data_IF_628336967789
#
_entry.id   IF_628336967789
#
_cell.length_a   1.000
_cell.length_b   1.000
_cell.length_c   1.000
_cell.angle_alpha   90.00
_cell.angle_beta   90.00
_cell.angle_gamma   90.00
#
_symmetry.space_group_name_H-M   'P 1'
#
loop_
_entity.id
_entity.type
_entity.pdbx_description
1 polymer ?
#
# COMPACT_ATOMS: atom_id res chain seq x y z
N UNK A 1 -26.18 4.01 13.53
CA UNK A 1 -25.63 3.48 12.34
C UNK A 1 -25.92 4.93 11.17
N UNK A 2 -24.64 6.01 11.44
CA UNK A 2 -24.77 7.09 10.68
C UNK A 2 -25.19 7.08 9.13
N UNK A 3 -24.50 5.84 8.09
CA UNK A 3 -24.75 6.13 6.85
C UNK A 3 -25.57 4.12 6.65
N UNK A 4 -26.02 4.14 5.52
CA UNK A 4 -26.47 3.22 4.39
C UNK A 4 -24.95 2.86 3.77
N UNK A 5 -24.10 1.72 3.60
CA UNK A 5 -23.63 1.37 2.58
C UNK A 5 -23.60 0.74 1.97
N UNK A 6 -23.43 0.55 0.66
CA UNK A 6 -23.55 -0.75 -0.12
C UNK A 6 -22.17 -0.26 -1.43
N UNK A 7 -21.58 -1.73 -1.62
CA UNK A 7 -20.39 -1.76 -2.15
C UNK A 7 -21.15 -2.74 -3.63
N UNK A 8 -20.80 -2.07 -4.81
CA UNK A 8 -20.77 -3.08 -5.77
C UNK A 8 -19.48 -3.19 -6.99
N UNK A 9 -19.72 -4.66 -6.35
CA UNK A 9 -18.28 -5.36 -7.02
C UNK A 9 -18.83 -5.93 -8.47
N UNK A 10 -17.09 -5.31 -8.96
CA UNK A 10 -17.01 -6.12 -10.88
C UNK A 10 -15.97 -6.56 -11.20
N UNK A 11 -15.95 -7.40 -11.98
CA UNK A 11 -14.81 -8.43 -12.25
C UNK A 11 -13.23 -7.69 -12.02
N UNK A 12 -13.50 -6.10 -12.17
CA UNK A 12 -12.18 -5.50 -12.58
C UNK A 12 -11.99 -4.14 -11.51
N UNK A 13 -12.95 -3.99 -10.65
CA UNK A 13 -12.71 -2.98 -10.01
C UNK A 13 -14.04 -2.90 -8.93
N UNK A 14 -14.60 -1.93 -8.04
CA UNK A 14 -15.47 -1.67 -7.42
C UNK A 14 -16.08 -0.11 -6.94
N UNK A 15 -17.19 -0.14 -6.08
CA UNK A 15 -17.54 1.52 -5.96
C UNK A 15 -18.48 1.11 -4.60
N UNK A 16 -18.20 1.51 -3.93
CA UNK A 16 -18.76 2.05 -2.98
C UNK A 16 -19.91 3.26 -2.83
N UNK A 17 -21.02 2.79 -2.16
CA UNK A 17 -22.13 4.34 -2.28
C UNK A 17 -22.05 4.27 -0.41
N UNK A 18 -22.27 5.74 -0.27
CA UNK A 18 -23.00 5.39 1.06
C UNK A 18 -23.60 6.73 1.34
N UNK A 19 -24.58 6.87 1.95
CA UNK A 19 -25.83 7.37 1.72
C UNK A 19 -27.00 7.53 3.17
N UNK A 20 -26.32 9.07 4.22
CA UNK A 20 -26.54 9.28 4.88
C UNK A 20 -28.14 8.70 5.60
N UNK A 21 -28.03 8.23 6.66
CA UNK A 21 -29.11 7.23 7.15
C UNK A 21 -29.84 7.98 8.25
N UNK A 22 -29.52 9.26 8.83
CA UNK A 22 -29.82 10.00 10.18
C UNK A 22 -31.71 10.68 9.28
N UNK A 23 -31.20 11.18 7.96
CA UNK A 23 -32.66 11.27 7.48
C UNK A 23 -33.94 10.22 7.00
N UNK A 24 -35.11 10.53 7.28
CA UNK A 24 -36.24 9.80 6.40
C UNK A 24 -35.79 9.69 4.74
N UNK A 25 -35.47 10.72 4.36
CA UNK A 25 -34.96 11.06 3.22
C UNK A 25 -33.92 10.38 2.52
N UNK A 26 -32.93 10.14 3.27
CA UNK A 26 -31.67 9.01 2.84
C UNK A 26 -32.09 7.90 3.09
N UNK A 27 -32.62 7.52 3.77
CA UNK A 27 -33.02 6.01 4.13
C UNK A 27 -34.15 5.86 2.90
N UNK A 28 -35.34 6.74 2.63
CA UNK A 28 -36.14 6.70 1.21
C UNK A 28 -35.28 6.84 0.18
N UNK A 29 -33.75 7.35 -0.22
CA UNK A 29 -33.04 7.08 -1.30
C UNK A 29 -32.17 6.05 -1.39
N UNK A 30 -31.77 5.41 -0.23
CA UNK A 30 -31.08 4.30 -0.48
C UNK A 30 -32.15 3.21 -0.32
N UNK A 31 -33.36 2.95 -0.15
CA UNK A 31 -34.46 2.12 -0.60
C UNK A 31 -34.63 1.84 -2.29
N UNK A 32 -34.77 3.15 -2.35
CA UNK A 32 -35.01 3.42 -4.01
C UNK A 32 -34.27 2.98 -5.00
N UNK A 33 -32.59 3.36 -4.46
CA UNK A 33 -31.89 2.71 -5.24
C UNK A 33 -31.57 1.19 -5.24
N UNK A 34 -32.00 0.68 -3.97
CA UNK A 34 -31.67 -0.99 -4.07
C UNK A 34 -32.49 -1.62 -4.75
N UNK A 35 -34.20 -0.78 -5.50
CA UNK A 35 -35.21 -1.24 -6.09
C UNK A 35 -34.79 -1.18 -7.29
N UNK A 36 -33.46 -0.67 -7.91
CA UNK A 36 -32.80 -0.81 -9.27
C UNK A 36 -32.52 -1.98 -9.91
N UNK A 37 -32.07 -2.65 -8.49
CA UNK A 37 -31.61 -3.88 -8.85
C UNK A 37 -32.65 -5.46 -8.06
N UNK A 38 -33.77 -4.94 -7.29
CA UNK A 38 -34.53 -6.18 -6.66
C UNK A 38 -35.95 -6.18 -7.32
N UNK A 39 -36.60 -6.98 -6.54
CA UNK A 39 -37.98 -6.75 -7.20
C UNK A 39 -38.79 -6.40 -5.97
N UNK A 40 -39.81 -5.89 -5.99
CA UNK A 40 -40.95 -5.09 -4.95
C UNK A 40 -41.60 -6.40 -5.14
N UNK A 41 -42.33 -7.13 -3.52
CA UNK A 41 -43.28 -7.91 -3.49
C UNK A 41 -43.92 -7.91 -2.01
N UNK A 42 -45.09 -7.65 -1.73
CA UNK A 42 -46.34 -7.36 -0.58
C UNK A 42 -45.13 -6.20 0.32
N UNK A 43 -44.83 -5.30 -0.27
CA UNK A 43 -44.18 -4.31 0.65
C UNK A 43 -42.45 -4.32 0.62
N UNK A 44 -42.12 -5.67 0.98
CA UNK A 44 -40.96 -5.84 0.77
C UNK A 44 -39.96 -6.27 -0.37
N UNK A 45 -38.90 -5.48 -0.50
CA UNK A 45 -37.79 -5.66 -1.38
C UNK A 45 -36.67 -6.79 -1.32
N UNK A 46 -37.09 -7.66 -2.54
CA UNK A 46 -36.57 -9.12 -2.71
C UNK A 46 -35.00 -8.59 -3.59
N UNK A 47 -34.04 -8.59 -3.19
CA UNK A 47 -32.22 -8.49 -3.65
C UNK A 47 -31.77 -9.83 -3.80
N UNK A 48 -30.89 -10.08 -4.77
CA UNK A 48 -30.06 -11.20 -4.81
C UNK A 48 -29.09 -10.45 -4.64
N UNK A 49 -27.63 -10.91 -4.42
CA UNK A 49 -26.78 -10.16 -4.16
C UNK A 49 -25.73 -10.40 -5.80
N UNK A 50 -26.13 -11.05 -6.54
CA UNK A 50 -25.52 -11.76 -8.13
C UNK A 50 -26.60 -10.61 -8.99
N UNK A 51 -25.86 -9.89 -9.70
CA UNK A 51 -27.06 -8.90 -10.08
C UNK A 51 -26.26 -8.76 -11.55
N UNK A 52 -27.27 -9.17 -12.63
CA UNK A 52 -26.92 -8.70 -13.96
C UNK A 52 -26.90 -7.21 -14.76
N UNK A 53 -25.94 -7.08 -15.74
CA UNK A 53 -25.86 -5.68 -16.40
C UNK A 53 -26.34 -5.90 -17.62
N UNK A 54 -27.82 -6.35 -17.71
CA UNK A 54 -29.06 -6.36 -18.29
C UNK A 54 -29.04 -5.33 -19.00
N UNK A 55 -30.03 -4.98 -20.17
CA UNK A 55 -30.81 -3.94 -20.23
C UNK A 55 -31.93 -2.89 -19.34
N UNK A 56 -32.23 -4.00 -18.94
CA UNK A 56 -33.32 -3.76 -17.39
C UNK A 56 -33.00 -2.85 -16.69
N UNK A 57 -31.49 -3.72 -15.99
CA UNK A 57 -30.84 -3.23 -14.97
C UNK A 57 -30.12 -1.68 -15.14
N UNK A 58 -29.88 -1.61 -16.45
CA UNK A 58 -28.95 -0.56 -16.84
C UNK A 58 -29.78 0.54 -17.25
N UNK A 59 -31.33 0.49 -17.68
CA UNK A 59 -32.31 1.99 -17.62
C UNK A 59 -32.49 2.22 -16.39
N UNK A 60 -32.87 0.97 -15.55
CA UNK A 60 -33.54 1.52 -14.43
C UNK A 60 -32.09 2.00 -13.69
N UNK A 61 -31.29 2.26 -13.28
CA UNK A 61 -30.04 2.73 -13.14
C UNK A 61 -29.28 4.04 -13.59
N UNK A 62 -30.07 4.12 -15.11
CA UNK A 62 -29.78 5.09 -15.95
C UNK A 62 -30.41 6.44 -15.32
N UNK A 63 -31.89 5.96 -15.18
CA UNK A 63 -33.24 6.94 -15.04
C UNK A 63 -33.09 7.09 -13.11
N UNK A 64 -32.58 6.39 -13.02
CA UNK A 64 -32.19 6.70 -10.99
C UNK A 64 -31.37 7.67 -10.96
N UNK A 65 -30.03 7.35 -11.98
CA UNK A 65 -29.09 8.32 -11.90
C UNK A 65 -29.58 9.54 -12.09
N UNK A 66 -30.15 10.01 -13.42
CA UNK A 66 -30.37 11.34 -13.76
C UNK A 66 -31.19 11.99 -12.74
N UNK A 67 -32.25 11.62 -12.12
CA UNK A 67 -33.39 12.00 -11.15
C UNK A 67 -32.37 12.55 -9.64
N UNK A 68 -32.17 11.30 -9.17
CA UNK A 68 -30.80 11.85 -8.00
C UNK A 68 -29.54 11.90 -7.98
N UNK A 69 -28.66 12.56 -8.84
CA UNK A 69 -27.35 12.46 -9.16
C UNK A 69 -26.83 13.87 -8.58
N UNK A 70 -27.95 15.07 -8.27
CA UNK A 70 -27.78 16.16 -7.60
C UNK A 70 -27.42 16.13 -6.02
N UNK A 71 -28.27 15.04 -5.71
CA UNK A 71 -29.13 14.58 -4.11
C UNK A 71 -27.49 13.54 -3.99
N UNK A 72 -27.25 13.14 -4.71
CA UNK A 72 -25.91 11.49 -4.88
C UNK A 72 -25.38 11.72 -5.88
N UNK A 73 -24.20 12.53 -6.18
CA UNK A 73 -23.01 12.60 -7.00
C UNK A 73 -22.61 11.35 -7.39
N UNK A 74 -22.62 10.72 -6.51
CA UNK A 74 -21.64 9.14 -6.68
C UNK A 74 -22.92 8.69 -7.75
N UNK A 75 -24.14 8.67 -7.69
CA UNK A 75 -24.86 8.02 -8.60
C UNK A 75 -24.14 8.04 -10.22
N UNK A 76 -23.70 9.46 -10.74
CA UNK A 76 -23.08 9.38 -12.21
C UNK A 76 -22.16 8.45 -12.37
N UNK A 77 -21.29 7.98 -11.08
CA UNK A 77 -19.96 7.23 -11.14
C UNK A 77 -20.39 5.61 -11.54
N UNK A 78 -21.66 5.26 -10.51
CA UNK A 78 -21.99 4.05 -10.46
C UNK A 78 -22.45 3.58 -11.98
N UNK A 79 -23.67 4.72 -12.15
CA UNK A 79 -24.43 4.41 -13.28
C UNK A 79 -23.21 4.45 -14.43
N UNK A 80 -21.99 5.15 -14.69
CA UNK A 80 -21.20 4.82 -15.63
C UNK A 80 -20.30 3.27 -15.67
N UNK A 81 -20.06 2.93 -14.12
CA UNK A 81 -19.50 1.85 -14.29
C UNK A 81 -20.26 0.50 -14.93
N UNK A 82 -21.66 0.56 -14.35
CA UNK A 82 -22.35 -0.65 -14.63
C UNK A 82 -22.29 -0.34 -16.18
N UNK A 83 -23.03 1.08 -16.85
CA UNK A 83 -23.33 0.97 -18.17
C UNK A 83 -22.06 0.41 -18.78
N UNK A 84 -21.30 0.23 -18.62
CA UNK A 84 -19.51 0.15 -19.43
C UNK A 84 -19.63 -1.37 -19.04
N UNK A 85 -20.12 -2.28 -18.14
CA UNK A 85 -20.15 -3.80 -18.27
C UNK A 85 -20.87 -4.57 -19.30
N UNK A 86 -20.45 -5.42 -19.61
CA UNK A 86 -20.52 -6.38 -21.25
C UNK A 86 -21.90 -6.68 -21.08
N UNK A 87 -22.73 -6.87 -21.59
CA UNK A 87 -24.17 -7.18 -21.90
C UNK A 87 -24.37 -8.72 -21.40
N UNK A 88 -25.30 -8.70 -20.25
CA UNK A 88 -25.55 -9.99 -19.64
C UNK A 88 -24.18 -10.35 -18.36
N UNK A 89 -23.09 -9.44 -18.45
CA UNK A 89 -22.04 -8.81 -17.33
C UNK A 89 -22.56 -8.83 -15.98
N UNK A 90 -22.29 -10.06 -15.13
CA UNK A 90 -22.36 -10.10 -13.47
C UNK A 90 -21.50 -9.44 -12.93
N UNK A 91 -21.68 -8.89 -11.34
CA UNK A 91 -21.29 -7.77 -10.45
C UNK A 91 -22.18 -8.63 -9.64
N UNK A 92 -21.50 -8.12 -8.56
CA UNK A 92 -22.13 -8.54 -6.90
C UNK A 92 -22.72 -6.97 -6.55
N UNK A 93 -23.74 -6.84 -5.08
CA UNK A 93 -24.41 -5.66 -4.78
C UNK A 93 -23.65 -6.06 -3.32
N UNK A 94 -22.82 -6.00 -2.41
CA UNK A 94 -22.40 -6.22 -0.66
C UNK A 94 -23.37 -4.76 -0.05
N UNK A 95 -23.31 -5.54 1.13
CA UNK A 95 -23.98 -5.00 2.41
C UNK A 95 -22.30 -3.39 2.84
N UNK A 96 -21.63 -3.81 1.82
CA UNK A 96 -20.19 -2.71 1.95
C UNK A 96 -18.84 -3.49 1.59
N UNK A 97 -18.08 -3.05 2.00
CA UNK A 97 -16.61 -3.05 0.95
C UNK A 97 -16.01 -4.49 1.41
N UNK A 98 -15.80 -5.78 1.44
CA UNK A 98 -15.69 -6.62 2.52
C UNK A 98 -13.77 -5.98 2.98
N UNK A 99 -13.99 -6.05 3.96
CA UNK A 99 -12.77 -5.69 4.78
C UNK A 99 -11.48 -6.66 5.42
N UNK A 100 -12.02 -7.80 4.86
CA UNK A 100 -11.43 -9.10 5.40
C UNK A 100 -11.14 -9.41 3.90
N UNK A 101 -9.62 -9.75 3.65
CA UNK A 101 -9.02 -10.00 2.64
C UNK A 101 -9.02 -11.09 1.71
N UNK A 102 -9.39 -12.21 2.73
CA UNK A 102 -9.93 -13.74 2.00
C UNK A 102 -11.48 -13.68 2.06
N UNK A 103 -12.04 -13.07 2.62
CA UNK A 103 -13.17 -12.77 1.75
C UNK A 103 -13.23 -12.28 0.25
N UNK A 104 -12.50 -11.37 0.30
CA UNK A 104 -12.82 -10.25 -0.50
C UNK A 104 -11.94 -11.00 -2.27
N UNK A 105 -11.07 -11.82 -1.95
CA UNK A 105 -10.85 -12.66 -2.96
C UNK A 105 -11.61 -13.58 -3.05
N UNK A 106 -12.20 -14.66 -2.27
CA UNK A 106 -13.15 -15.76 -2.51
C UNK A 106 -14.21 -15.26 -3.24
N UNK A 107 -14.50 -13.55 -2.97
CA UNK A 107 -15.93 -13.18 -3.89
C UNK A 107 -15.26 -12.78 -5.04
N UNK A 108 -13.96 -12.04 -5.72
CA UNK A 108 -13.35 -12.16 -6.72
C UNK A 108 -13.30 -13.27 -7.95
N UNK A 109 -13.13 -14.34 -6.97
CA UNK A 109 -13.54 -15.76 -7.28
C UNK A 109 -14.22 -16.13 -8.03
N UNK A 110 -15.37 -16.04 -7.54
CA UNK A 110 -16.98 -16.55 -7.11
C UNK A 110 -17.32 -15.79 -8.44
N UNK A 111 -16.86 -14.19 -8.44
CA UNK A 111 -17.82 -13.86 -9.54
C UNK A 111 -17.14 -14.24 -11.18
N UNK A 112 -15.93 -14.46 -11.17
CA UNK A 112 -15.11 -15.32 -12.04
C UNK A 112 -15.70 -16.32 -12.82
N UNK A 113 -16.17 -16.94 -11.61
CA UNK A 113 -16.88 -18.18 -11.64
C UNK A 113 -17.73 -17.98 -12.59
N UNK A 114 -18.85 -17.06 -12.03
CA UNK A 114 -20.27 -16.25 -12.30
C UNK A 114 -19.99 -16.40 -13.72
N UNK A 115 -19.35 -15.31 -13.80
CA UNK A 115 -18.86 -14.32 -15.45
C UNK A 115 -18.64 -15.38 -16.72
N UNK A 116 -17.48 -16.43 -15.87
CA UNK A 116 -17.17 -17.63 -16.73
C UNK A 116 -18.52 -18.51 -17.61
N UNK A 117 -19.91 -18.99 -16.58
CA UNK A 117 -20.78 -19.90 -16.66
C UNK A 117 -22.00 -18.47 -17.50
N UNK A 118 -22.10 -17.48 -17.27
CA UNK A 118 -22.65 -16.39 -18.01
C UNK A 118 -24.25 -16.46 -16.93
N UNK A 119 -23.77 -17.04 -15.60
CA UNK A 119 -24.74 -17.08 -14.29
C UNK A 119 -25.89 -18.03 -14.84
N UNK A 120 -25.11 -19.14 -15.36
CA UNK A 120 -25.96 -20.52 -14.39
C UNK A 120 -25.24 -21.07 -13.19
N UNK A 121 -26.27 -21.73 -12.52
CA UNK A 121 -25.99 -22.45 -11.32
C UNK A 121 -24.46 -22.55 -11.48
N UNK A 122 -23.64 -21.46 -10.18
CA UNK A 122 -22.58 -22.15 -9.93
C UNK A 122 -22.37 -23.57 -9.47
N UNK A 123 -21.90 -24.40 -9.81
CA UNK A 123 -21.74 -25.73 -9.53
C UNK A 123 -20.41 -25.46 -8.01
N UNK A 124 -20.94 -26.03 -6.92
CA UNK A 124 -19.91 -25.60 -5.42
C UNK A 124 -18.43 -26.28 -6.01
N UNK A 125 -18.63 -27.72 -6.72
CA UNK A 125 -16.99 -28.56 -6.80
C UNK A 125 -16.38 -27.41 -8.17
N UNK A 126 -17.01 -26.41 -8.85
CA UNK A 126 -16.04 -25.36 -9.90
C UNK A 126 -15.52 -24.37 -8.76
N UNK A 127 -16.27 -23.69 -8.06
CA UNK A 127 -15.76 -22.73 -7.23
C UNK A 127 -14.47 -22.84 -6.08
N UNK A 128 -14.83 -24.51 -5.68
CA UNK A 128 -14.27 -24.64 -4.73
C UNK A 128 -12.61 -25.30 -5.34
N UNK A 129 -12.78 -25.64 -6.07
CA UNK A 129 -11.68 -26.26 -7.43
C UNK A 129 -10.84 -24.65 -7.98
N UNK A 130 -11.06 -23.77 -8.19
CA UNK A 130 -10.64 -22.28 -8.92
C UNK A 130 -10.38 -21.65 -7.71
N UNK A 131 -10.58 -21.85 -6.28
CA UNK A 131 -10.18 -21.40 -4.80
C UNK A 131 -9.19 -22.05 -4.31
N UNK A 132 -9.07 -23.43 -4.19
CA UNK A 132 -7.98 -24.24 -4.24
C UNK A 132 -6.49 -23.93 -4.92
N UNK A 133 -7.20 -23.87 -6.28
CA UNK A 133 -5.80 -23.13 -7.25
C UNK A 133 -5.26 -22.00 -6.76
N UNK A 134 -6.36 -20.73 -6.46
CA UNK A 134 -5.78 -19.62 -6.23
C UNK A 134 -5.10 -19.37 -4.54
N UNK A 135 -5.63 -20.44 -3.69
CA UNK A 135 -4.77 -20.66 -2.33
C UNK A 135 -3.60 -21.09 -2.13
N UNK A 136 -3.39 -22.54 -3.61
CA UNK A 136 -2.35 -23.19 -3.23
C UNK A 136 -0.91 -22.27 -3.14
N UNK A 137 -1.04 -20.93 -3.54
CA UNK A 137 0.29 -19.82 -4.14
C UNK A 137 0.34 -19.40 -2.18
N UNK A 138 -0.81 -18.45 -1.86
CA UNK A 138 -0.37 -18.30 0.02
C UNK A 138 -1.09 -18.24 1.09
N UNK A 139 -1.35 -19.69 0.80
CA UNK A 139 -2.42 -20.69 1.59
C UNK A 139 -2.75 -20.33 3.12
N UNK A 140 -1.87 -20.17 4.29
CA UNK A 140 -1.35 -19.63 5.48
C UNK A 140 -1.35 -17.68 5.26
N UNK A 141 -1.15 -17.50 4.46
CA UNK A 141 -1.22 -15.64 4.83
C UNK A 141 -2.35 -14.73 4.78
N UNK A 142 -3.42 -14.99 3.94
CA UNK A 142 -4.86 -15.05 4.34
C UNK A 142 -5.58 -15.19 5.43
N UNK A 143 -4.79 -16.01 5.99
CA UNK A 143 -5.89 -17.06 7.20
C UNK A 143 -5.22 -15.84 8.16
N UNK A 144 -3.94 -15.54 8.52
CA UNK A 144 -3.55 -14.52 8.68
C UNK A 144 -3.45 -12.72 9.01
N UNK A 145 -3.83 -12.60 7.91
CA UNK A 145 -3.16 -11.11 7.25
C UNK A 145 -4.01 -10.73 6.33
N UNK A 146 -5.15 -9.38 6.82
CA UNK A 146 -5.46 -8.19 5.96
C UNK A 146 -4.18 -7.71 4.90
N UNK A 147 -4.58 -7.53 3.96
CA UNK A 147 -3.66 -6.87 3.03
C UNK A 147 -4.17 -5.48 2.63
N UNK A 148 -3.35 -4.51 2.58
CA UNK A 148 -3.90 -3.62 2.41
C UNK A 148 -2.66 -2.67 1.22
N UNK A 149 -3.07 -2.41 -0.17
CA UNK A 149 -1.66 -2.13 -0.95
C UNK A 149 -2.56 -0.45 -2.08
N UNK A 150 -2.08 0.70 -1.17
CA UNK A 150 -2.88 1.83 -1.57
C UNK A 150 -2.15 1.99 -2.94
N UNK A 151 -3.13 2.65 -3.78
CA UNK A 151 -3.04 2.93 -5.10
C UNK A 151 -2.11 4.21 -5.29
N UNK A 152 -0.50 3.84 -5.89
CA UNK A 152 0.44 4.87 -5.66
C UNK A 152 0.67 5.22 -7.72
N UNK A 153 -0.22 4.95 -8.32
CA UNK A 153 -0.59 5.53 -9.76
C UNK A 153 -1.56 6.47 -9.89
N UNK A 154 -2.11 6.95 -9.21
CA UNK A 154 -3.47 7.86 -8.77
C UNK A 154 -3.10 8.66 -7.75
N UNK A 155 -3.32 10.09 -7.90
CA UNK A 155 -3.61 11.24 -6.46
C UNK A 155 -4.30 10.12 -5.66
N UNK A 156 -4.23 9.66 -4.52
CA UNK A 156 -4.64 9.53 -3.39
C UNK A 156 -4.78 10.17 -2.00
N UNK A 157 -5.68 10.74 -1.41
CA UNK A 157 -5.39 11.61 -0.30
C UNK A 157 -6.34 10.51 0.66
N UNK A 158 -4.96 10.52 2.02
CA UNK A 158 -5.38 9.89 3.24
C UNK A 158 -5.92 11.33 4.26
N UNK A 159 -6.24 10.05 5.30
CA UNK A 159 -7.01 11.32 6.30
C UNK A 159 -8.24 12.30 5.80
N UNK A 160 -8.45 13.10 6.67
CA UNK A 160 -9.89 14.03 6.80
C UNK A 160 -9.07 15.32 5.56
N UNK A 161 -10.21 15.53 4.39
CA UNK A 161 -10.22 16.42 3.56
C UNK A 161 -10.97 17.54 4.44
N UNK A 162 -11.67 17.73 5.51
CA UNK A 162 -12.00 18.87 6.09
C UNK A 162 -11.04 19.18 7.01
N UNK A 163 -10.45 20.38 6.97
CA UNK A 163 -9.22 21.06 7.70
C UNK A 163 -9.51 20.62 9.23
N UNK A 164 -11.02 21.54 9.56
CA UNK A 164 -11.10 21.05 10.71
C UNK A 164 -10.91 20.43 11.70
N UNK A 165 -11.14 19.58 11.09
CA UNK A 165 -11.11 17.99 11.80
C UNK A 165 -9.66 17.13 11.74
N UNK A 166 -8.93 17.86 11.32
CA UNK A 166 -7.89 17.04 11.01
C UNK A 166 -7.25 17.09 12.46
N UNK A 167 -6.33 15.84 12.38
CA UNK A 167 -5.60 15.54 13.87
C UNK A 167 -4.74 14.47 13.18
N UNK A 168 -3.39 14.77 13.50
CA UNK A 168 -1.73 14.75 13.35
C UNK A 168 -1.98 12.77 13.28
N UNK A 169 -1.93 12.26 12.36
CA UNK A 169 -1.65 10.77 12.61
C UNK A 169 -0.45 10.31 13.35
N UNK A 170 0.54 11.11 13.30
CA UNK A 170 2.15 10.84 14.21
C UNK A 170 1.92 11.20 15.86
N UNK A 171 1.77 12.89 15.56
CA UNK A 171 1.65 13.32 17.14
C UNK A 171 0.53 13.49 17.87
N UNK A 172 -0.85 13.10 17.56
CA UNK A 172 -2.43 13.05 17.71
C UNK A 172 -2.55 14.55 17.97
N UNK A 173 -2.01 15.44 17.35
CA UNK A 173 -1.95 16.73 17.73
C UNK A 173 -3.20 17.37 16.72
N UNK A 174 -4.47 18.14 17.05
CA UNK A 174 -5.40 18.65 16.24
C UNK A 174 -4.99 19.92 16.22
N UNK A 175 -5.86 21.04 15.28
CA UNK A 175 -5.64 22.51 15.43
C UNK A 175 -5.94 23.22 16.74
N UNK A 176 -6.94 22.80 17.57
CA UNK A 176 -6.53 23.09 18.70
C UNK A 176 -5.55 23.22 19.79
N UNK A 177 -4.86 21.83 19.45
CA UNK A 177 -3.31 21.80 20.16
C UNK A 177 -2.44 22.54 19.18
N UNK A 178 -2.77 23.69 18.23
CA UNK A 178 -1.64 23.87 17.35
C UNK A 178 -1.24 23.67 16.61
N UNK A 179 -1.62 22.70 15.77
CA UNK A 179 -1.08 21.80 14.80
C UNK A 179 -1.48 22.50 13.41
N UNK A 180 -0.69 22.62 12.19
CA UNK A 180 -0.89 23.08 11.72
C UNK A 180 -1.05 22.31 10.58
N UNK A 181 -1.82 22.07 8.96
CA UNK A 181 -1.45 20.96 7.84
C UNK A 181 -1.63 22.35 6.28
N UNK A 182 -0.70 23.09 6.75
CA UNK A 182 -0.46 23.74 5.42
C UNK A 182 0.62 23.38 4.20
N UNK A 183 1.22 22.53 4.59
CA UNK A 183 2.20 21.84 3.64
C UNK A 183 2.05 20.73 3.60
N UNK A 184 2.08 20.49 2.15
CA UNK A 184 1.76 19.03 1.78
C UNK A 184 2.59 18.05 1.84
N UNK A 185 2.18 17.00 2.79
CA UNK A 185 2.93 15.53 3.16
C UNK A 185 2.51 14.38 2.47
N UNK A 186 3.86 13.91 2.24
CA UNK A 186 3.37 12.56 1.76
C UNK A 186 3.93 11.68 2.15
N UNK A 187 3.18 10.33 2.17
CA UNK A 187 3.40 8.82 2.80
C UNK A 187 4.74 8.58 2.45
N UNK A 188 5.37 8.36 0.49
CA UNK A 188 6.65 8.42 0.09
C UNK A 188 6.88 9.04 -0.20
N UNK A 189 8.55 9.26 0.59
CA UNK A 189 9.46 10.50 0.27
C UNK A 189 9.09 10.66 -1.56
N UNK A 190 9.57 12.61 -1.30
CA UNK A 190 9.34 12.69 -2.89
C UNK A 190 10.62 12.28 -3.99
N UNK A 191 11.50 12.13 -2.97
CA UNK A 191 12.66 12.09 -3.59
C UNK A 191 13.04 10.50 -4.46
N UNK A 192 11.72 9.70 -3.89
CA UNK A 192 11.94 8.57 -4.34
C UNK A 192 10.48 8.31 -5.24
N UNK A 193 10.40 9.24 -6.08
CA UNK A 193 9.54 9.37 -7.05
C UNK A 193 7.69 8.98 -7.09
N UNK A 194 7.59 8.95 -5.14
CA UNK A 194 6.12 9.21 -5.31
C UNK A 194 5.41 10.35 -5.10
N UNK A 195 4.27 11.07 -5.76
CA UNK A 195 3.59 12.02 -6.07
C UNK A 195 2.40 12.16 -5.36
N UNK A 196 1.62 10.81 -5.25
CA UNK A 196 -0.12 10.68 -5.84
C UNK A 196 -0.02 9.60 -4.40
N UNK A 197 0.33 9.70 -3.10
CA UNK A 197 -0.09 9.76 -1.96
C UNK A 197 0.37 10.39 -0.78
N UNK A 198 -0.75 11.98 -0.71
CA UNK A 198 -0.76 12.96 0.21
C UNK A 198 -1.45 12.15 1.35
N UNK A 199 -0.97 13.12 2.63
CA UNK A 199 -1.45 12.62 3.71
C UNK A 199 -2.54 14.02 4.39
N UNK A 200 -3.19 14.30 4.41
CA UNK A 200 -4.10 15.47 4.39
C UNK A 200 -4.10 15.34 6.48
N UNK A 201 -3.46 14.21 7.12
CA UNK A 201 -3.61 14.37 8.47
C UNK A 201 -2.22 13.79 9.28
N UNK A 202 -0.94 14.40 8.27
CA UNK A 202 0.57 14.53 8.64
C UNK A 202 0.40 16.38 8.82
N UNK A 203 0.50 16.96 10.22
CA UNK A 203 1.20 17.81 10.52
C UNK A 203 2.00 18.78 9.45
N UNK A 204 2.32 19.76 10.39
CA UNK A 204 3.74 20.56 9.41
C UNK A 204 4.54 20.38 10.06
N UNK A 205 4.75 19.97 11.10
CA UNK A 205 5.89 19.76 12.52
C UNK A 205 6.36 18.98 12.26
N UNK A 206 5.33 17.56 12.14
CA UNK A 206 6.09 16.18 11.74
C UNK A 206 6.47 15.73 10.49
N UNK A 207 5.63 16.75 9.39
CA UNK A 207 6.29 16.76 8.17
C UNK A 207 7.69 17.05 8.00
N UNK A 208 8.33 18.23 8.94
CA UNK A 208 9.08 18.81 8.62
C UNK A 208 10.25 18.14 9.28
N UNK A 209 9.74 17.42 10.39
CA UNK A 209 10.81 16.89 11.01
C UNK A 209 10.94 15.69 10.46
N UNK A 210 10.22 14.60 9.98
CA UNK A 210 10.18 13.54 9.10
C UNK A 210 11.41 13.82 7.94
N UNK A 211 11.20 14.73 6.91
CA UNK A 211 11.75 15.33 5.43
C UNK A 211 13.27 15.59 5.89
N UNK A 212 13.25 16.28 7.24
CA UNK A 212 14.69 16.72 7.70
C UNK A 212 15.59 15.59 8.19
N UNK A 213 15.17 15.07 8.83
CA UNK A 213 15.72 13.62 9.88
C UNK A 213 15.65 12.67 9.82
N UNK A 214 14.66 11.99 8.80
CA UNK A 214 14.90 11.10 8.76
C UNK A 214 14.50 10.42 7.35
N UNK A 215 13.32 10.83 6.73
CA UNK A 215 13.05 10.16 5.06
C UNK A 215 14.86 11.11 4.42
N UNK A 216 15.78 11.31 4.28
CA UNK A 216 17.12 11.98 3.72
C UNK A 216 17.56 10.14 3.77
N UNK A 217 17.80 10.05 4.69
CA UNK A 217 18.56 8.59 5.08
C UNK A 217 18.08 7.27 4.26
N UNK A 218 16.79 7.28 4.05
CA UNK A 218 16.33 6.38 2.48
C UNK A 218 16.65 6.61 1.64
N UNK A 219 16.35 8.15 1.38
CA UNK A 219 16.73 8.46 -0.44
C UNK A 219 18.08 8.56 -0.15
N UNK A 220 19.15 8.29 -0.08
CA UNK A 220 20.14 8.26 0.61
C UNK A 220 20.81 6.51 0.33
N UNK A 221 19.86 5.81 1.07
CA UNK A 221 20.33 4.59 0.70
C UNK A 221 20.00 4.25 -0.66
N UNK A 222 18.89 4.89 -1.06
CA UNK A 222 18.00 4.50 -2.77
C UNK A 222 19.12 5.35 -3.55
N UNK A 223 20.24 5.82 -3.52
CA UNK A 223 20.69 7.55 -4.29
C UNK A 223 21.11 6.27 -5.63
N UNK A 224 22.08 5.23 -5.60
CA UNK A 224 22.50 4.30 -6.38
C UNK A 224 21.29 3.84 -7.37
N UNK A 225 20.31 3.30 -7.15
CA UNK A 225 19.14 2.78 -7.57
C UNK A 225 18.22 3.78 -8.74
N UNK A 226 18.59 4.86 -8.01
CA UNK A 226 17.48 6.27 -8.20
C UNK A 226 18.14 6.85 -9.76
N UNK A 227 19.97 6.75 -9.59
CA UNK A 227 20.34 7.23 -10.67
C UNK A 227 20.26 5.99 -11.57
N UNK A 228 20.64 4.81 -11.95
CA UNK A 228 19.98 3.21 -12.77
C UNK A 228 18.96 3.37 -12.96
N UNK A 229 18.02 3.61 -12.65
CA UNK A 229 16.54 3.82 -13.57
C UNK A 229 15.60 4.77 -13.77
N UNK A 230 16.78 5.93 -13.74
CA UNK A 230 16.17 7.27 -14.39
C UNK A 230 15.04 7.97 -13.29
N UNK A 231 15.08 7.58 -11.86
CA UNK A 231 14.30 7.91 -11.41
C UNK A 231 13.81 9.69 -11.23
N UNK A 232 13.44 10.48 -11.66
CA UNK A 232 12.90 11.55 -11.70
C UNK A 232 13.02 12.24 -10.29
N UNK A 233 13.19 12.94 -9.86
CA UNK A 233 13.09 13.76 -8.56
C UNK A 233 12.64 15.29 -8.99
N UNK A 234 12.45 16.31 -8.18
CA UNK A 234 12.04 17.73 -8.27
C UNK A 234 12.77 17.99 -9.34
N UNK A 235 14.30 17.79 -9.56
CA UNK A 235 14.83 18.70 -10.31
C UNK A 235 15.18 17.54 -11.65
N UNK A 236 14.28 16.65 -11.94
CA UNK A 236 14.82 16.07 -13.20
C UNK A 236 15.74 14.71 -12.70
N UNK A 237 16.58 14.20 -13.35
CA UNK A 237 17.35 13.25 -13.45
C UNK A 237 18.00 13.25 -12.62
N UNK A 238 18.89 12.32 -11.31
CA UNK A 238 19.29 13.01 -10.54
C UNK A 238 21.35 12.66 -10.45
N UNK A 239 22.03 13.52 -10.61
CA UNK A 239 22.97 13.75 -10.10
C UNK A 239 23.54 13.59 -8.81
N UNK A 240 24.26 12.00 -8.71
CA UNK A 240 24.72 11.43 -7.37
C UNK A 240 26.14 11.52 -7.41
N UNK A 241 26.61 12.53 -6.56
CA UNK A 241 28.45 12.91 -5.65
C UNK A 241 28.37 11.54 -4.88
N UNK A 242 29.83 11.23 -5.05
CA UNK A 242 30.58 10.62 -4.05
C UNK A 242 32.00 11.07 -3.91
N UNK A 243 32.73 10.91 -2.98
CA UNK A 243 33.77 11.48 -2.89
C UNK A 243 35.22 11.18 -3.91
N UNK A 244 34.84 9.78 -4.23
CA UNK A 244 36.06 9.29 -5.25
C UNK A 244 34.99 9.38 -6.93
N UNK A 245 33.83 10.20 -6.64
CA UNK A 245 33.19 10.20 -8.25
C UNK A 245 31.64 10.61 -8.14
N UNK A 246 31.15 10.35 -9.73
CA UNK A 246 29.90 11.14 -9.60
C UNK A 246 28.81 9.76 -10.71
N UNK A 247 27.32 9.30 -10.30
CA UNK A 247 26.78 9.00 -11.47
C UNK A 247 26.20 10.25 -11.97
N UNK A 248 25.77 10.33 -12.95
CA UNK A 248 25.05 11.65 -14.27
C UNK A 248 24.31 10.84 -15.19
N UNK A 249 23.75 11.50 -15.82
CA UNK A 249 22.93 10.71 -17.11
C UNK A 249 23.42 11.71 -18.79
N UNK A 250 23.36 10.60 -19.74
CA UNK A 250 23.45 10.72 -20.72
C UNK A 250 23.02 10.10 -21.43
N UNK A 251 21.77 10.55 -22.74
CA UNK A 251 20.90 10.04 -22.95
C UNK A 251 19.78 9.66 -22.60
N UNK A 252 19.62 9.44 -21.41
CA UNK A 252 18.68 8.95 -20.20
C UNK A 252 19.30 7.86 -19.88
N UNK A 253 20.61 7.78 -19.85
CA UNK A 253 21.57 6.33 -19.65
C UNK A 253 22.08 6.72 -18.18
N UNK A 254 22.37 5.80 -17.07
CA UNK A 254 23.19 6.05 -16.21
C UNK A 254 24.57 6.07 -16.43
N UNK A 255 25.58 6.76 -16.33
CA UNK A 255 26.96 7.46 -16.45
C UNK A 255 28.16 7.49 -15.13
N UNK A 256 28.81 6.21 -14.91
CA UNK A 256 29.51 6.16 -13.93
C UNK A 256 31.15 7.10 -14.46
N UNK A 257 31.56 7.92 -13.02
CA UNK A 257 32.63 8.56 -14.05
C UNK A 257 33.51 8.53 -12.30
N UNK A 258 34.35 7.82 -12.29
CA UNK A 258 35.21 7.91 -10.87
C UNK A 258 36.56 6.97 -11.15
N UNK A 259 37.53 7.79 -10.57
CA UNK A 259 38.89 6.62 -10.42
C UNK A 259 39.52 5.82 -9.89
N UNK A 260 37.95 5.17 -9.33
CA UNK A 260 38.29 3.84 -8.44
C UNK A 260 37.68 2.51 -9.18
N UNK A 261 38.20 2.15 -10.03
CA UNK A 261 37.68 1.18 -10.63
C UNK A 261 38.55 -0.29 -10.91
N UNK A 262 38.40 -1.73 -10.86
CA UNK A 262 39.07 -2.90 -10.89
C UNK A 262 38.85 -3.12 -12.47
N UNK A 263 39.40 -3.21 -13.59
CA UNK A 263 39.32 -4.40 -14.56
C UNK A 263 39.11 -5.83 -14.41
N UNK A 264 38.09 -6.56 -13.99
CA UNK A 264 38.07 -7.91 -13.70
C UNK A 264 38.55 -9.30 -15.28
N UNK A 265 37.62 -8.34 -16.64
CA UNK A 265 38.31 -8.55 -17.93
C UNK A 265 38.21 -7.77 -18.85
N UNK A 266 38.19 -8.17 -19.79
CA UNK A 266 37.76 -7.01 -20.80
C UNK A 266 36.25 -6.29 -21.23
N UNK A 267 35.41 -7.19 -20.45
CA UNK A 267 34.11 -7.38 -20.35
C UNK A 267 33.44 -7.41 -19.32
N UNK A 268 34.31 -6.62 -18.32
CA UNK A 268 34.06 -6.91 -16.75
C UNK A 268 34.81 -6.02 -16.08
N UNK A 269 33.82 -4.92 -14.78
CA UNK A 269 34.29 -3.67 -14.64
C UNK A 269 33.84 -4.17 -13.40
N UNK A 270 35.20 -3.60 -11.80
CA UNK A 270 34.34 -3.51 -11.12
C UNK A 270 34.44 -1.84 -10.35
N UNK A 271 33.26 -1.51 -9.99
CA UNK A 271 33.29 0.14 -9.89
C UNK A 271 33.09 0.46 -8.10
N UNK A 272 34.12 1.25 -7.20
CA UNK A 272 33.40 1.16 -5.66
C UNK A 272 33.71 2.89 -5.52
N UNK A 273 31.94 2.98 -4.87
CA UNK A 273 31.99 4.61 -4.81
C UNK A 273 31.76 4.70 -3.42
N UNK A 274 32.42 5.74 -3.10
CA UNK A 274 32.88 6.50 -1.53
C UNK A 274 31.75 7.36 -1.21
N UNK A 275 30.91 7.02 -0.48
CA UNK A 275 29.65 7.70 -0.73
C UNK A 275 29.79 9.39 0.70
N UNK A 276 29.80 10.50 -0.10
CA UNK A 276 29.95 11.73 1.00
C UNK A 276 29.33 12.13 2.01
N UNK A 277 28.21 11.30 1.95
CA UNK A 277 26.75 11.32 2.63
C UNK A 277 27.14 10.64 4.20
N UNK A 278 26.52 11.17 5.68
CA UNK A 278 26.31 10.08 6.81
C UNK A 278 24.94 9.50 6.40
N UNK A 279 25.07 8.08 6.38
CA UNK A 279 23.66 6.81 6.40
C UNK A 279 23.96 6.63 7.69
N UNK A 280 22.60 6.66 8.68
CA UNK A 280 21.93 5.77 9.69
C UNK A 280 21.29 4.49 9.91
N UNK A 281 21.73 4.22 9.81
CA UNK A 281 20.81 2.33 9.96
C UNK A 281 19.71 2.37 10.27
N UNK A 282 19.52 3.26 11.83
CA UNK A 282 18.27 3.16 12.70
C UNK A 282 17.06 4.25 11.80
N UNK A 283 17.29 5.37 11.20
CA UNK A 283 16.92 6.28 10.52
C UNK A 283 15.99 5.97 9.25
N UNK A 284 17.31 4.94 8.47
CA UNK A 284 16.66 4.08 7.83
C UNK A 284 15.50 3.30 8.00
N UNK A 285 15.52 2.60 9.00
CA UNK A 285 13.93 1.59 9.53
C UNK A 285 13.03 2.30 9.73
N UNK A 286 13.43 3.88 10.67
CA UNK A 286 12.01 4.36 10.87
C UNK A 286 12.36 5.32 9.74
N UNK A 287 12.68 5.53 8.77
CA UNK A 287 11.92 5.92 6.97
C UNK A 287 10.82 4.64 6.78
N UNK A 288 11.05 3.84 6.67
CA UNK A 288 10.52 2.81 6.57
C UNK A 288 9.08 2.29 6.84
N UNK A 289 9.29 2.03 8.46
CA UNK A 289 8.27 2.49 9.50
C UNK A 289 7.40 3.18 9.08
N UNK A 290 7.70 5.12 8.99
CA UNK A 290 7.26 5.52 8.85
C UNK A 290 6.49 5.67 7.90
N UNK A 291 6.59 5.63 6.63
CA UNK A 291 6.24 4.88 5.11
C UNK A 291 4.87 4.19 5.32
N UNK A 292 5.10 2.93 5.92
CA UNK A 292 4.41 1.83 6.41
C UNK A 292 2.61 2.70 7.43
N UNK A 293 3.68 3.13 8.43
CA UNK A 293 2.15 3.65 9.33
C UNK A 293 1.59 5.13 8.52
N UNK A 294 1.95 5.76 7.50
CA UNK A 294 1.61 6.86 6.41
C UNK A 294 0.69 6.16 5.46
N UNK A 295 0.48 4.55 5.40
CA UNK A 295 -0.36 4.11 4.38
C UNK A 295 -1.31 3.32 4.94
N UNK A 296 -1.39 2.73 6.38
CA UNK A 296 -2.71 2.09 7.35
C UNK A 296 -4.05 3.32 7.75
N UNK A 297 -5.06 2.88 7.46
CA UNK A 297 -6.12 3.47 8.27
C UNK A 297 -6.03 3.89 9.60
N UNK A 298 -6.36 5.24 10.01
CA UNK A 298 -6.32 5.50 11.40
C UNK A 298 -6.42 4.96 12.96
N UNK A 299 -7.66 3.56 12.06
CA UNK A 299 -7.83 2.65 13.47
C UNK A 299 -6.37 1.85 13.68
N UNK A 300 -5.57 1.62 12.87
CA UNK A 300 -4.67 0.95 13.08
C UNK A 300 -3.70 1.53 13.86
N UNK A 301 -3.56 2.88 12.93
CA UNK A 301 -2.52 3.09 14.07
C UNK A 301 -2.20 3.76 15.56
N UNK A 302 -3.52 3.62 15.96
CA UNK A 302 -3.68 4.16 17.39
C UNK A 302 -3.15 2.57 17.94
N UNK A 303 -2.83 1.92 17.20
CA UNK A 303 -2.55 0.52 17.78
C UNK A 303 -0.60 0.23 17.91
N UNK A 304 -0.12 1.72 17.06
CA UNK A 304 1.45 1.91 17.25
C UNK A 304 1.80 3.37 18.06
N UNK A 305 1.45 3.82 18.98
CA UNK A 305 1.68 4.84 19.93
C UNK A 305 3.11 4.95 20.30
N UNK A 306 3.44 3.74 21.02
CA UNK A 306 4.76 4.08 20.96
C UNK A 306 5.58 3.96 19.74
N UNK A 307 5.52 3.79 19.15
CA UNK A 307 5.95 3.64 17.49
C UNK A 307 6.52 4.97 17.27
N UNK A 308 5.29 5.72 17.30
CA UNK A 308 4.89 7.36 16.62
C UNK A 308 6.01 8.06 17.79
N UNK A 309 6.31 7.51 18.92
CA UNK A 309 6.85 8.99 19.79
C UNK A 309 8.66 7.97 19.34
N UNK A 310 8.34 7.15 19.40
CA UNK A 310 9.93 6.52 18.86
C UNK A 310 10.23 7.24 17.95
N UNK A 311 9.64 7.12 16.37
CA UNK A 311 9.82 7.49 15.15
C UNK A 311 10.02 9.15 15.46
N UNK A 312 9.61 10.01 16.49
CA UNK A 312 9.55 11.33 16.63
C UNK A 312 10.71 11.50 17.45
N UNK A 313 11.09 10.62 18.41
CA UNK A 313 12.68 10.61 19.27
C UNK A 313 13.61 10.80 18.33
N UNK A 314 14.70 11.84 18.74
CA UNK A 314 16.18 12.53 17.77
C UNK A 314 17.14 10.94 17.59
N UNK A 315 16.66 9.70 17.94
CA UNK A 315 17.54 8.54 17.61
C UNK A 315 18.84 8.37 18.12
N UNK A 316 18.88 9.31 19.62
CA UNK A 316 20.20 9.20 20.04
C UNK A 316 20.27 7.96 20.74
N UNK A 317 19.51 7.03 21.43
CA UNK A 317 19.46 5.95 21.97
C UNK A 317 19.59 4.50 20.91
N UNK A 318 20.60 3.45 20.84
CA UNK A 318 20.23 2.22 20.63
C UNK A 318 18.72 1.73 20.84
N UNK A 319 18.39 1.13 20.29
CA UNK A 319 17.13 0.64 20.00
C UNK A 319 16.78 -0.86 19.56
N UNK A 320 16.69 -1.61 20.19
CA UNK A 320 16.71 -3.13 19.57
C UNK A 320 15.25 -3.64 18.28
N UNK A 321 15.65 -3.80 17.50
CA UNK A 321 14.75 -3.55 16.51
C UNK A 321 14.83 -4.93 15.70
N UNK A 322 13.14 -5.45 14.89
CA UNK A 322 13.42 -7.07 14.15
C UNK A 322 14.17 -6.31 13.06
N UNK A 323 14.78 -7.43 12.13
CA UNK A 323 15.46 -7.29 10.98
C UNK A 323 14.78 -7.17 10.21
N UNK A 324 15.26 -6.67 8.76
CA UNK A 324 14.76 -5.92 7.32
C UNK A 324 15.45 -7.21 6.53
N UNK A 325 14.19 -7.47 5.90
CA UNK A 325 14.63 -8.64 4.70
C UNK A 325 14.38 -7.41 3.56
N UNK A 326 16.10 -8.01 2.78
CA UNK A 326 16.01 -7.16 1.35
C UNK A 326 16.39 -8.10 0.64
N UNK A 327 15.66 -7.94 -0.55
CA UNK A 327 16.27 -8.19 -1.89
C UNK A 327 16.01 -7.44 -3.08
N UNK A 328 16.80 -8.01 -4.22
CA UNK A 328 16.44 -7.75 -5.69
C UNK A 328 15.41 -8.61 -6.52
N UNK A 329 14.69 -8.16 -6.94
CA UNK A 329 13.89 -9.04 -7.65
C UNK A 329 13.56 -8.39 -8.89
N UNK A 330 14.05 -8.53 -10.29
CA UNK A 330 13.16 -8.56 -11.44
C UNK A 330 12.00 -8.72 -11.43
N UNK A 331 11.51 -9.46 -11.76
CA UNK A 331 10.23 -9.85 -11.77
C UNK A 331 9.37 -8.74 -11.10
N UNK A 332 7.72 -8.39 -11.61
CA UNK A 332 7.27 -6.99 -10.93
C UNK A 332 8.24 -5.51 -10.71
N UNK A 333 8.83 -5.40 -12.23
CA UNK A 333 9.24 -4.34 -11.88
C UNK A 333 8.29 -3.10 -11.80
N UNK A 334 8.92 -2.24 -11.23
CA UNK A 334 7.63 -0.69 -11.01
C UNK A 334 8.37 0.70 -10.96
N UNK A 335 7.98 1.07 -12.03
CA UNK A 335 8.52 2.77 -12.32
C UNK A 335 8.43 3.47 -11.09
N UNK A 336 7.27 2.70 -10.53
CA UNK A 336 6.43 3.97 -9.04
C UNK A 336 7.34 3.29 -8.03
N UNK A 337 7.58 3.69 -6.59
CA UNK A 337 7.50 2.77 -5.33
C UNK A 337 6.35 2.34 -5.13
N UNK A 338 6.13 1.15 -4.46
CA UNK A 338 4.77 0.49 -4.16
C UNK A 338 4.88 -0.24 -2.24
N UNK A 339 3.85 -0.04 -1.85
CA UNK A 339 3.61 -0.58 -0.20
C UNK A 339 2.37 -1.22 -0.14
N UNK A 340 2.76 -2.18 0.44
CA UNK A 340 1.93 -3.53 0.76
C UNK A 340 1.92 -3.91 2.02
N UNK A 341 1.43 -3.39 2.76
CA UNK A 341 0.63 -3.45 4.15
C UNK A 341 -0.17 -4.81 4.96
N UNK A 342 0.55 -5.46 5.90
CA UNK A 342 -0.26 -6.92 6.16
C UNK A 342 -0.41 -6.27 7.46
N UNK A 343 -1.84 -6.44 8.34
CA UNK A 343 -2.00 -6.25 9.10
C UNK A 343 -3.10 -7.30 10.33
N UNK A 344 -2.36 -8.13 11.12
CA UNK A 344 -2.86 -9.47 11.77
C UNK A 344 -4.40 -9.36 11.81
N UNK A 345 -4.83 -9.95 11.76
CA UNK A 345 -6.53 -10.01 11.81
C UNK A 345 -6.99 -11.45 12.61
N UNK A 346 -5.86 -11.83 13.26
CA UNK A 346 -6.13 -12.99 14.19
C UNK A 346 -5.42 -13.15 15.73
N UNK A 347 -5.44 -13.90 16.68
CA UNK A 347 -4.75 -14.01 17.68
C UNK A 347 -3.60 -14.86 17.97
N UNK A 348 -3.08 -15.51 16.64
CA UNK A 348 -1.59 -16.03 16.60
C UNK A 348 -0.46 -14.95 16.82
N UNK A 349 0.11 -14.82 18.06
CA UNK A 349 0.61 -13.72 18.21
C UNK A 349 2.27 -13.99 18.22
N UNK A 350 2.50 -14.70 17.63
CA UNK A 350 3.41 -15.78 16.77
C UNK A 350 3.92 -15.09 15.82
N UNK A 351 3.22 -14.14 15.19
CA UNK A 351 2.52 -13.35 14.23
C UNK A 351 2.65 -11.96 14.28
N UNK A 352 3.69 -10.91 13.86
CA UNK A 352 3.62 -9.70 14.45
C UNK A 352 2.46 -8.94 13.95
N UNK A 353 2.00 -8.56 14.63
CA UNK A 353 0.21 -7.41 14.65
C UNK A 353 0.61 -6.55 12.69
N UNK A 354 1.63 -6.01 12.20
CA UNK A 354 1.77 -5.22 11.60
C UNK A 354 3.23 -5.82 11.10
N UNK A 355 3.54 -5.95 9.55
CA UNK A 355 4.83 -6.16 9.15
C UNK A 355 4.15 -5.16 7.29
N UNK A 356 5.67 -5.01 6.64
CA UNK A 356 4.87 -3.78 5.70
C UNK A 356 6.24 -4.57 3.90
N UNK A 357 5.57 -4.32 3.03
CA UNK A 357 6.31 -4.32 2.44
C UNK A 357 6.81 -3.08 1.58
N UNK A 358 7.68 -2.72 1.16
CA UNK A 358 8.11 -1.30 -0.23
C UNK A 358 9.12 -2.27 -0.97
N UNK A 359 8.27 -2.01 -2.05
CA UNK A 359 9.18 -2.20 -3.37
C UNK A 359 9.43 -0.63 -4.03
N UNK A 360 10.85 -0.77 -4.50
CA UNK A 360 10.91 0.20 -5.47
C UNK A 360 11.71 -0.23 -6.58
N UNK A 361 11.31 -0.10 -7.74
CA UNK A 361 11.63 -0.66 -9.31
C UNK A 361 11.83 -2.28 -8.77
N UNK A 362 13.04 -3.26 -8.73
CA UNK A 362 13.81 -4.10 -8.47
C UNK A 362 14.08 -4.76 -6.94
N UNK A 363 13.73 -3.55 -5.92
CA UNK A 363 14.61 -3.80 -4.48
C UNK A 363 13.12 -3.83 -3.93
N UNK A 364 13.27 -4.91 -3.01
CA UNK A 364 12.21 -4.99 -1.93
C UNK A 364 12.58 -5.53 -0.49
N UNK A 365 11.70 -4.84 -0.13
CA UNK A 365 12.48 -4.66 1.47
C UNK A 365 10.92 -5.12 2.16
N UNK A 366 10.85 -6.21 3.23
CA UNK A 366 9.92 -6.53 4.21
C UNK A 366 10.47 -6.51 5.35
N UNK A 367 9.89 -5.80 6.48
CA UNK A 367 10.03 -5.37 7.40
C UNK A 367 8.88 -5.25 9.09
N UNK A 368 9.08 -5.31 9.75
CA UNK A 368 7.96 -5.77 11.01
C UNK A 368 7.77 -3.74 11.70
N UNK A 369 6.68 -3.19 12.11
CA UNK A 369 6.23 -1.90 12.26
C UNK A 369 6.68 -2.41 13.76
N UNK A 370 7.26 -2.04 14.54
CA UNK A 370 7.56 -2.84 15.96
C UNK A 370 7.02 -1.45 17.00
N UNK A 371 6.58 -1.99 18.36
CA UNK A 371 6.17 -1.48 19.54
C UNK A 371 4.53 -1.33 19.21
N UNK A 372 4.03 -2.47 19.15
CA UNK A 372 2.47 -2.26 18.96
C UNK A 372 2.15 -2.78 20.06
N UNK A 373 1.11 -2.27 20.77
CA UNK A 373 0.33 -2.56 21.37
C UNK A 373 0.14 -4.15 22.04
N UNK A 374 -0.75 -4.56 20.56
CA UNK A 374 -1.15 -5.89 19.84
C UNK A 374 0.10 -6.86 19.83
N UNK A 375 1.51 -6.80 19.95
CA UNK A 375 2.70 -7.60 19.69
C UNK A 375 2.92 -7.71 21.92
N UNK A 376 2.95 -9.74 21.09
CA UNK A 376 3.70 -10.19 22.39
C UNK A 376 4.75 -10.35 22.55
N UNK A 377 5.84 -10.09 21.19
CA UNK A 377 7.02 -10.86 20.92
C UNK A 377 7.62 -9.77 20.34
N UNK A 378 8.95 -9.36 20.64
CA UNK A 378 9.75 -8.37 19.79
C UNK A 378 10.30 -8.90 18.37
N UNK A 379 10.66 -10.26 18.14
CA UNK A 379 11.29 -10.54 16.85
C UNK A 379 12.24 -10.19 17.06
N UNK A 380 13.14 -10.03 18.22
CA UNK A 380 14.71 -9.83 17.82
C UNK A 380 15.07 -11.21 18.13
N UNK A 381 14.65 -12.21 18.48
CA UNK A 381 15.12 -13.86 18.53
C UNK A 381 15.57 -14.36 17.57
N UNK A 382 16.25 -15.33 17.00
CA UNK A 382 16.22 -15.61 15.60
C UNK A 382 15.12 -16.73 15.39
N UNK A 383 14.34 -17.55 16.82
CA UNK A 383 13.67 -18.67 16.40
C UNK A 383 12.45 -17.61 16.05
N UNK A 384 11.79 -16.60 17.18
CA UNK A 384 10.51 -15.91 16.59
C UNK A 384 10.44 -15.35 15.27
N UNK A 385 11.87 -14.71 14.82
CA UNK A 385 12.17 -13.93 13.70
C UNK A 385 11.86 -15.26 12.44
N UNK A 386 12.36 -16.20 12.87
CA UNK A 386 12.12 -17.29 11.11
C UNK A 386 11.03 -18.32 11.43
N UNK A 387 10.43 -18.46 12.97
CA UNK A 387 9.00 -18.49 12.55
C UNK A 387 7.80 -17.83 12.13
N UNK A 388 8.10 -16.51 12.18
CA UNK A 388 7.26 -15.80 11.40
C UNK A 388 7.39 -15.61 10.01
N UNK A 389 9.16 -15.53 9.59
CA UNK A 389 9.11 -15.75 8.01
C UNK A 389 9.03 -16.67 7.45
N UNK A 390 8.83 -17.87 7.79
CA UNK A 390 8.33 -19.34 7.63
C UNK A 390 7.17 -19.31 6.95
N UNK A 391 6.05 -18.22 7.57
CA UNK A 391 4.66 -18.42 7.28
C UNK A 391 4.47 -17.18 6.06
N UNK A 392 5.30 -16.86 5.39
CA UNK A 392 5.60 -15.74 4.19
C UNK A 392 5.93 -16.82 2.83
N UNK A 393 5.14 -18.32 2.61
CA UNK A 393 5.84 -19.11 1.84
C UNK A 393 6.29 -18.32 0.34
N UNK A 394 5.55 -17.52 0.11
CA UNK A 394 5.79 -16.47 -1.21
C UNK A 394 7.00 -16.16 -0.80
N UNK A 395 7.62 -15.54 -0.23
CA UNK A 395 9.14 -14.67 0.04
C UNK A 395 10.09 -15.91 0.41
N UNK A 396 9.89 -16.75 1.08
CA UNK A 396 10.71 -18.07 1.79
C UNK A 396 10.85 -18.83 0.43
N UNK A 397 10.32 -18.77 -0.86
CA UNK A 397 10.70 -19.66 -2.12
C UNK A 397 12.04 -18.97 -2.64
N UNK A 398 12.12 -17.48 -2.36
CA UNK A 398 13.05 -16.82 -2.93
C UNK A 398 14.02 -17.34 -1.84
N UNK A 399 15.50 -17.28 -2.49
CA UNK A 399 16.83 -17.80 -2.09
C UNK A 399 17.54 -16.73 -1.94
N UNK A 400 17.66 -15.06 -2.47
CA UNK A 400 18.30 -14.23 -2.80
C UNK A 400 18.36 -13.15 -1.81
N UNK A 401 17.19 -13.56 -0.58
CA UNK A 401 17.09 -12.87 0.39
C UNK A 401 18.23 -12.45 1.75
N UNK A 402 18.62 -11.39 2.24
CA UNK A 402 19.66 -10.47 2.65
C UNK A 402 18.85 -10.01 4.25
N UNK A 403 19.13 -10.58 5.08
CA UNK A 403 18.65 -10.19 6.69
C UNK A 403 19.47 -9.31 6.87
N UNK A 404 19.33 -8.00 7.29
CA UNK A 404 20.07 -7.00 8.12
C UNK A 404 19.55 -6.26 9.59
N UNK A 405 20.35 -6.10 10.31
CA UNK A 405 20.42 -5.70 11.43
C UNK A 405 20.61 -4.08 11.55
N UNK A 406 19.27 -3.54 11.66
CA UNK A 406 19.85 -1.91 11.23
C UNK A 406 19.57 -0.60 12.72
N UNK A 407 19.84 -1.20 13.61
CA UNK A 407 19.01 -0.81 14.58
C UNK A 407 20.22 0.53 15.45
N UNK A 408 21.56 0.57 14.91
CA UNK A 408 22.21 0.70 15.27
C UNK A 408 22.59 2.90 15.06
N UNK A 409 22.68 3.78 15.51
CA UNK A 409 22.61 4.84 16.25
C UNK A 409 23.51 5.69 15.34
N UNK A 410 24.77 5.15 15.33
CA UNK A 410 25.74 5.07 14.83
C UNK A 410 26.07 5.44 13.13
N UNK A 411 26.36 7.13 12.96
CA UNK A 411 26.39 7.40 11.41
C UNK A 411 27.61 6.39 10.65
N UNK A 412 27.05 5.79 9.71
CA UNK A 412 27.93 4.96 8.69
C UNK A 412 28.31 5.76 7.66
N UNK A 413 29.48 5.11 6.57
CA UNK A 413 29.25 5.97 5.43
C UNK A 413 28.94 4.60 4.43
N UNK A 414 28.33 4.65 3.38
CA UNK A 414 27.84 3.41 2.67
C UNK A 414 28.89 3.54 1.49
N UNK A 415 29.46 2.42 1.16
CA UNK A 415 30.47 2.41 -0.02
C UNK A 415 29.47 1.12 -1.32
N UNK A 416 29.62 2.23 -1.99
CA UNK A 416 28.97 0.98 -3.52
C UNK A 416 29.72 0.21 -3.80
N UNK A 417 30.12 -1.29 -3.73
CA UNK A 417 30.58 -1.83 -5.04
C UNK A 417 29.92 -2.49 -6.65
N UNK A 418 29.60 -2.08 -7.43
CA UNK A 418 29.32 -2.01 -8.27
C UNK A 418 30.11 -2.42 -9.66
N UNK A 419 29.36 -4.11 -9.70
CA UNK A 419 29.91 -5.35 -10.94
C UNK A 419 29.03 -4.82 -12.40
N UNK A 420 29.90 -4.52 -13.07
CA UNK A 420 29.27 -4.22 -14.46
C UNK A 420 29.82 -5.32 -15.30
N UNK A 421 28.64 -6.05 -15.95
CA UNK A 421 29.38 -7.16 -17.01
C UNK A 421 29.07 -6.48 -18.12
N UNK A 422 29.44 -6.42 -19.40
CA UNK A 422 29.15 -6.16 -20.59
C UNK A 422 28.18 -7.11 -21.10
N UNK A 423 26.63 -6.79 -21.56
CA UNK A 423 26.09 -8.13 -22.12
C UNK A 423 26.51 -8.57 -23.82
N UNK A 424 26.68 -9.61 -23.32
CA UNK A 424 27.03 -10.25 -25.20
C UNK A 424 25.75 -10.11 -26.38
#
# INVERSE_FOLDING_TARGET
MDAFRVFFMTSSDGMEINVDSITDEGAKLFYSLMQCFGELKDGKLYLKAEQQANKQTKERLERFSEEFSLQLPALKRLNKKISCLAEDEYFLILGGLPTDTKVKHQLEIYLSVLNRNKGQEVVEEEFLAELEKAQSVFPTLLDNYNINQPRTDRRTIIGSRNKSSRVCRFCEKGISDGATFRKVAHAIPEGIGNKNIILADECDDCNEYFGKEIEPHLVRHLDIYRAFLGVKGKNGLPTITYNNGKITHKDEMAVIVTQDFEKVSEEEFIVTLKSNKKFSPLKFYKALVKIALSTVSSDVIHDFRDTCEWLSSLGEEAVDLPRIASCVLHAGFSNHPQVTNYIRKNDDHNLPYFFSEFRIGSFVYVFIVPFSKKDKLQFLEVGEYEGFWGRLEHYAAVKTWRFDIVDTAADITITERIHIKKRL
#
